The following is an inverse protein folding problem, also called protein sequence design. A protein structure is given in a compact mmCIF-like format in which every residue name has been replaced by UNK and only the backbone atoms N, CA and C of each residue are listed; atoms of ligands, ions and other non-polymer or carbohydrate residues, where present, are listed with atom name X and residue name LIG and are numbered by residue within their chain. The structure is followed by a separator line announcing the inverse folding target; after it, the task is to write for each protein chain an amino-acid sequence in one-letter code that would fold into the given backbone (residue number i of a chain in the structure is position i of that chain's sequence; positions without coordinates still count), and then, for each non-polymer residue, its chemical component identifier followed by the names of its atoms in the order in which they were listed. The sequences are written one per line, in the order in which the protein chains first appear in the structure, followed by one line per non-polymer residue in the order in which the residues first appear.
data_IF_100281466695
#
_entry.id   IF_100281466695
#
_cell.length_a   1.000
_cell.length_b   1.000
_cell.length_c   1.000
_cell.angle_alpha   90.00
_cell.angle_beta   90.00
_cell.angle_gamma   90.00
#
_symmetry.space_group_name_H-M   'P 1'
#
loop_
_entity.id
_entity.type
_entity.pdbx_description
1 polymer ?
#
# COMPACT_ATOMS: atom_id res chain seq x y z
N UNK A 1 -19.27 -7.85 -9.77
CA UNK A 1 -18.71 -7.97 -8.16
C UNK A 1 -17.46 -7.43 -8.30
N UNK A 2 -17.05 -6.42 -7.74
CA UNK A 2 -15.24 -6.03 -7.95
C UNK A 2 -14.80 -6.98 -7.20
N UNK A 3 -13.40 -7.86 -7.58
CA UNK A 3 -12.77 -8.55 -6.86
C UNK A 3 -11.29 -8.03 -6.44
N UNK A 4 -11.04 -8.34 -5.26
CA UNK A 4 -9.91 -7.67 -5.33
C UNK A 4 -8.50 -8.54 -5.30
N UNK A 5 -6.66 -8.43 -5.59
CA UNK A 5 -5.87 -9.29 -5.44
C UNK A 5 -5.24 -9.06 -4.27
N UNK A 6 -5.50 -9.68 -3.55
CA UNK A 6 -5.29 -10.02 -2.09
C UNK A 6 -3.24 -10.77 -2.01
N UNK A 7 -2.99 -11.25 -3.02
CA UNK A 7 -1.83 -12.07 -2.89
C UNK A 7 -0.39 -11.35 -2.43
N UNK A 8 -0.27 -10.38 -1.87
CA UNK A 8 0.51 -9.55 -1.56
C UNK A 8 0.38 -8.89 0.07
N UNK A 9 -0.93 -9.72 0.46
CA UNK A 9 -1.28 -8.72 2.13
C UNK A 9 -0.91 -10.12 3.14
N UNK A 10 0.15 -10.63 2.74
CA UNK A 10 -0.11 -11.86 4.38
C UNK A 10 1.33 -10.98 4.69
N UNK A 11 1.11 -11.51 6.19
CA UNK A 11 2.14 -11.23 7.58
C UNK A 11 1.52 -9.91 8.50
N UNK A 12 0.13 -9.75 7.95
CA UNK A 12 -0.38 -8.82 8.62
C UNK A 12 -1.53 -9.13 9.57
N UNK A 13 -1.84 -10.57 9.74
CA UNK A 13 -2.42 -11.15 10.64
C UNK A 13 -2.03 -11.38 11.73
N UNK A 14 -1.14 -11.01 12.71
CA UNK A 14 -0.20 -10.73 13.59
C UNK A 14 0.18 -9.52 14.61
N UNK A 15 -0.80 -8.23 13.45
CA UNK A 15 -0.48 -6.93 13.80
C UNK A 15 -1.66 -6.92 14.40
N UNK A 16 -0.74 -6.07 15.79
CA UNK A 16 -1.95 -5.84 16.83
C UNK A 16 -2.94 -4.77 16.76
N UNK A 17 -3.18 -4.55 15.59
CA UNK A 17 -3.88 -2.79 15.98
C UNK A 17 -5.37 -3.65 15.19
N UNK A 18 -5.78 -4.93 14.26
CA UNK A 18 -6.83 -5.54 14.38
C UNK A 18 -6.73 -5.50 12.38
N UNK A 19 -6.05 -5.17 12.20
CA UNK A 19 -5.58 -5.54 10.37
C UNK A 19 -5.05 -6.69 10.30
N UNK A 20 -4.93 -7.60 10.57
CA UNK A 20 -5.02 -9.15 10.34
C UNK A 20 -6.78 -9.21 10.47
N UNK A 21 -7.73 -9.08 11.34
CA UNK A 21 -8.86 -9.00 11.35
C UNK A 21 -9.38 -8.31 9.85
N UNK A 22 -8.96 -6.92 9.77
CA UNK A 22 -9.80 -6.32 7.95
C UNK A 22 -9.12 -7.50 6.82
N UNK A 23 -7.95 -7.54 6.62
CA UNK A 23 -7.59 -8.51 5.56
C UNK A 23 -8.28 -9.88 5.66
N UNK A 24 -8.71 -10.27 6.74
CA UNK A 24 -9.48 -11.66 6.45
C UNK A 24 -10.89 -11.23 6.66
N UNK A 25 -11.56 -10.45 6.73
CA UNK A 25 -12.58 -10.14 5.91
C UNK A 25 -13.22 -9.89 4.75
N UNK A 26 -12.03 -9.50 4.27
CA UNK A 26 -11.82 -9.08 2.70
C UNK A 26 -11.63 -10.73 1.87
N UNK A 27 -11.07 -11.82 2.81
CA UNK A 27 -10.69 -12.70 1.92
C UNK A 27 -11.44 -13.50 0.75
N UNK A 28 -12.87 -13.47 1.39
CA UNK A 28 -13.58 -13.66 0.23
C UNK A 28 -14.20 -12.83 -1.15
N UNK A 29 -13.64 -11.62 -1.61
CA UNK A 29 -13.56 -11.20 -2.52
C UNK A 29 -12.05 -11.21 -2.82
N UNK A 30 -11.49 -12.13 -2.76
CA UNK A 30 -9.85 -12.34 -3.05
C UNK A 30 -10.22 -13.08 -4.68
N UNK A 31 -9.22 -12.58 -5.75
CA UNK A 31 -9.16 -12.77 -6.93
C UNK A 31 -7.72 -12.81 -7.78
N UNK A 32 -6.92 -13.46 -8.01
CA UNK A 32 -5.59 -13.61 -8.85
C UNK A 32 -5.81 -12.39 -10.09
N UNK A 33 -6.98 -12.18 -10.63
CA UNK A 33 -7.07 -11.47 -11.56
C UNK A 33 -8.02 -10.15 -10.80
N UNK A 34 -8.57 -10.24 -9.64
CA UNK A 34 -8.84 -8.76 -9.08
C UNK A 34 -7.77 -7.23 -9.21
N UNK A 35 -8.63 -6.17 -8.58
CA UNK A 35 -7.79 -5.35 -8.74
C UNK A 35 -6.52 -5.41 -7.72
N UNK A 36 -5.35 -5.08 -8.01
CA UNK A 36 -4.45 -5.39 -6.83
C UNK A 36 -4.51 -4.39 -5.49
N UNK A 37 -4.44 -4.92 -4.57
CA UNK A 37 -4.62 -4.51 -3.13
C UNK A 37 -3.15 -4.22 -2.40
N UNK A 38 -2.55 -3.31 -2.52
CA UNK A 38 -1.33 -2.61 -1.43
C UNK A 38 -2.31 -2.22 0.08
N UNK A 39 -1.94 -2.82 0.88
CA UNK A 39 -2.36 -2.92 2.39
C UNK A 39 -1.99 -2.49 2.99
N UNK A 40 -0.59 -1.64 2.72
CA UNK A 40 0.70 -1.20 3.30
C UNK A 40 1.28 -0.02 2.53
N UNK A 41 0.69 1.40 1.75
CA UNK A 41 1.55 2.02 0.81
C UNK A 41 2.54 2.31 1.66
N UNK A 42 3.24 2.85 2.83
CA UNK A 42 4.06 3.50 3.59
C UNK A 42 5.57 2.47 3.48
N UNK A 43 5.04 0.87 3.46
CA UNK A 43 5.66 -0.04 3.75
C UNK A 43 6.63 -0.12 2.30
N UNK A 44 5.68 -0.16 1.03
CA UNK A 44 6.39 -0.47 -0.21
C UNK A 44 6.73 1.05 -0.89
N UNK A 45 6.57 2.04 -0.76
CA UNK A 45 6.67 3.53 -1.13
C UNK A 45 7.61 4.29 -0.01
N UNK A 46 7.84 3.78 1.00
CA UNK A 46 8.32 4.07 1.85
C UNK A 46 9.44 4.01 2.42
N UNK A 47 9.16 2.82 3.45
CA UNK A 47 10.61 2.27 4.49
C UNK A 47 11.06 1.09 3.74
N UNK A 48 10.72 0.84 2.56
CA UNK A 48 11.57 -0.16 1.57
C UNK A 48 11.57 0.16 -0.02
N UNK A 49 11.32 1.49 -0.17
CA UNK A 49 11.22 1.72 -1.33
C UNK A 49 12.58 1.20 -2.31
N UNK A 50 13.85 1.34 -1.63
CA UNK A 50 14.86 0.83 -2.18
C UNK A 50 14.73 -0.24 -2.40
N UNK A 51 14.50 -1.60 -1.83
CA UNK A 51 14.40 -2.85 -2.33
C UNK A 51 13.73 -3.26 -2.88
N UNK A 52 12.53 -2.47 -3.15
CA UNK A 52 11.41 -3.17 -3.96
C UNK A 52 12.00 -2.40 -5.42
N UNK A 53 12.64 -0.94 -5.82
CA UNK A 53 13.27 -0.81 -6.60
C UNK A 53 14.15 -1.59 -7.22
N UNK A 54 14.82 -2.26 -6.31
CA UNK A 54 16.22 -2.99 -6.74
C UNK A 54 16.14 -4.40 -7.36
N UNK A 55 15.12 -4.68 -6.37
CA UNK A 55 14.86 -6.10 -6.52
C UNK A 55 13.86 -6.62 -7.13
N UNK A 56 13.48 -5.50 -7.66
CA UNK A 56 12.51 -5.86 -9.29
C UNK A 56 11.10 -6.27 -8.23
N UNK A 57 10.93 -6.97 -6.76
CA UNK A 57 10.19 -7.82 -6.46
C UNK A 57 8.58 -6.74 -5.75
N UNK A 58 8.05 -6.52 -6.42
CA UNK A 58 6.26 -6.25 -6.16
C UNK A 58 6.17 -4.78 -7.59
N UNK A 59 7.07 -4.76 -8.06
CA UNK A 59 7.17 -3.99 -8.91
C UNK A 59 6.55 -2.22 -9.19
N UNK A 60 7.03 -1.88 -8.50
CA UNK A 60 6.62 -0.25 -8.37
C UNK A 60 7.85 0.38 -9.17
N UNK A 61 6.44 1.28 -9.83
CA UNK A 61 5.59 1.84 -10.17
C UNK A 61 4.40 0.68 -10.70
N UNK A 62 3.28 0.71 -9.60
CA UNK A 62 2.18 -0.32 -10.47
C UNK A 62 1.49 0.27 -11.47
N UNK A 63 1.41 -0.33 -12.66
CA UNK A 63 0.97 0.26 -14.06
C UNK A 63 -0.61 -0.46 -14.65
N UNK A 64 -1.16 -1.13 -13.19
CA UNK A 64 -2.07 -1.98 -13.45
C UNK A 64 -2.90 -1.37 -12.64
N UNK A 65 -4.30 -1.30 -12.81
CA UNK A 65 -5.51 -0.44 -11.66
C UNK A 65 -5.04 -1.29 -10.25
N UNK A 66 -5.03 -0.32 -9.17
CA UNK A 66 -4.73 -0.80 -7.68
C UNK A 66 -5.72 -0.04 -7.00
N UNK A 67 -5.52 -0.89 -5.92
CA UNK A 67 -6.22 -0.03 -4.39
C UNK A 67 -5.37 -0.17 -3.33
N UNK A 68 -5.11 0.94 -2.57
CA UNK A 68 -4.36 1.13 -1.12
C UNK A 68 -4.83 1.56 -0.09
N UNK A 69 -4.38 1.42 0.77
CA UNK A 69 -4.58 1.73 2.14
C UNK A 69 -2.95 2.75 3.07
N UNK A 70 -3.39 3.88 3.26
CA UNK A 70 -2.39 4.93 4.10
C UNK A 70 -2.65 4.49 5.90
N UNK A 71 -1.39 3.87 6.39
CA UNK A 71 -1.62 4.28 7.67
C UNK A 71 -1.60 5.10 8.69
N UNK A 72 -0.46 5.95 8.28
CA UNK A 72 0.17 6.99 8.43
C UNK A 72 -0.61 8.18 8.75
N UNK A 73 -0.76 8.87 9.67
CA UNK A 73 -1.61 10.16 9.44
C UNK A 73 -0.62 10.94 8.74
N UNK A 74 -2.00 12.42 8.01
CA UNK A 74 -1.03 13.11 7.36
C UNK A 74 -0.48 14.12 8.16
N UNK A 75 0.61 15.13 7.94
CA UNK A 75 1.38 16.36 9.05
C UNK A 75 1.52 16.10 10.90
N UNK A 76 2.20 14.94 10.77
CA UNK A 76 2.61 14.14 11.72
C UNK A 76 3.61 15.45 12.24
N UNK A 77 3.68 15.12 13.67
CA UNK A 77 4.87 16.42 14.72
C UNK A 77 5.73 16.31 14.02
N UNK A 78 6.64 17.27 14.27
CA UNK A 78 8.09 17.80 13.89
C UNK A 78 9.38 16.40 14.18
N UNK A 79 9.01 16.14 15.09
CA UNK A 79 9.59 14.98 16.01
C UNK A 79 9.24 13.49 15.17
N UNK A 80 8.39 13.32 14.65
CA UNK A 80 8.36 12.03 13.77
C UNK A 80 9.19 11.95 12.03
N UNK A 81 9.32 10.50 11.70
CA UNK A 81 9.93 10.46 10.81
C UNK A 81 9.48 10.98 9.31
N UNK A 82 10.36 12.57 9.81
CA UNK A 82 10.01 13.19 8.50
C UNK A 82 9.84 12.91 6.79
N UNK A 83 10.92 11.64 6.61
CA UNK A 83 11.18 11.13 5.48
C UNK A 83 10.44 9.87 5.26
N UNK A 84 9.11 9.74 5.35
CA UNK A 84 8.46 8.35 5.90
C UNK A 84 7.11 9.18 5.94
N UNK A 85 6.87 10.35 5.96
CA UNK A 85 5.46 10.40 5.61
C UNK A 85 4.32 10.11 5.23
N UNK A 86 3.28 10.68 4.51
CA UNK A 86 2.62 10.81 3.64
C UNK A 86 3.00 11.33 2.40
N UNK A 87 3.06 12.94 3.17
CA UNK A 87 3.32 13.82 2.07
C UNK A 87 4.96 13.43 1.29
N UNK A 88 5.97 12.82 2.11
CA UNK A 88 6.85 12.65 1.37
C UNK A 88 7.09 11.64 0.24
N UNK A 89 6.24 10.56 0.57
CA UNK A 89 5.62 9.66 -0.38
C UNK A 89 5.34 10.35 -1.58
N UNK A 90 3.74 11.06 -1.60
CA UNK A 90 3.39 11.57 -2.63
C UNK A 90 4.35 12.91 -3.48
N UNK A 91 5.61 12.81 -3.25
CA UNK A 91 6.61 13.58 -3.65
C UNK A 91 7.16 12.93 -4.70
N UNK A 92 7.37 11.56 -4.23
CA UNK A 92 8.52 10.90 -5.11
C UNK A 92 7.75 10.49 -6.56
N UNK A 93 8.24 10.44 -7.86
CA UNK A 93 8.01 10.24 -9.05
C UNK A 93 7.69 8.29 -9.05
N UNK A 94 8.08 7.39 -8.42
CA UNK A 94 7.43 6.10 -8.71
C UNK A 94 5.64 6.33 -7.74
N UNK A 95 5.99 7.13 -6.58
CA UNK A 95 4.21 7.19 -6.08
C UNK A 95 3.82 7.59 -7.02
N UNK A 96 3.68 8.73 -7.60
CA UNK A 96 3.09 9.70 -8.67
C UNK A 96 2.61 9.01 -10.00
N UNK A 97 3.95 8.35 -10.44
CA UNK A 97 3.42 7.45 -11.87
C UNK A 97 2.31 6.53 -11.30
N UNK A 98 2.48 5.64 -10.46
CA UNK A 98 1.48 4.71 -9.69
C UNK A 98 0.21 5.18 -9.54
N UNK A 99 0.19 6.28 -9.18
CA UNK A 99 -1.80 6.84 -9.06
C UNK A 99 -1.98 7.39 -10.40
N UNK A 100 -1.72 7.28 -11.24
CA UNK A 100 -2.21 7.11 -12.94
C UNK A 100 -3.02 6.32 -12.82
N UNK A 101 -3.03 4.87 -12.15
CA UNK A 101 -3.82 3.57 -12.73
C UNK A 101 -3.98 3.47 -11.33
N UNK A 102 -4.20 4.36 -10.08
CA UNK A 102 -5.12 4.25 -8.88
C UNK A 102 -6.05 4.58 -9.22
N UNK A 103 -6.99 3.21 -8.32
CA UNK A 103 -8.61 3.29 -8.33
C UNK A 103 -9.27 4.02 -6.58
N UNK A 104 -7.97 4.38 -5.84
CA UNK A 104 -8.81 4.85 -4.53
C UNK A 104 -7.85 4.27 -3.71
N UNK A 105 -7.95 5.28 -2.57
CA UNK A 105 -6.74 5.53 -1.12
C UNK A 105 -7.95 4.88 0.12
N UNK A 106 -7.52 4.22 0.62
CA UNK A 106 -8.22 4.53 2.08
C UNK A 106 -7.26 5.06 3.26
N UNK A 107 -8.24 5.75 3.75
CA UNK A 107 -6.88 6.57 4.70
C UNK A 107 -7.72 6.05 6.33
N UNK A 108 -6.39 5.45 7.13
CA UNK A 108 -7.09 5.36 8.47
C UNK A 108 -6.97 5.97 9.95
#
# INVERSE_FOLDING_TARGET
MISLDLSKCYGFEKHRSGWGYCINSLKPYHSKSGIFFDGFLEHNFSWHIQRYLHEGFNAIPYTFPWVGVLHNPPNPPDWYDVYNTPQAMFDRDVFRYSLEFCRGIICL
#
